data_IF_867722112394
#
_entry.id   IF_867722112394
#
_cell.length_a   1.000
_cell.length_b   1.000
_cell.length_c   1.000
_cell.angle_alpha   90.00
_cell.angle_beta   90.00
_cell.angle_gamma   90.00
#
_symmetry.space_group_name_H-M   'P 1'
#
loop_
_entity.id
_entity.type
_entity.pdbx_description
1 polymer ?
#
# COMPACT_ATOMS: atom_id res chain seq x y z
N UNK A 1 -21.94 51.37 17.18
CA UNK A 1 -22.51 50.33 16.60
C UNK A 1 -21.45 49.57 15.48
N UNK A 2 -21.29 48.17 16.56
CA UNK A 2 -20.28 46.92 16.11
C UNK A 2 -21.29 45.78 15.62
N UNK A 3 -21.42 45.51 14.60
CA UNK A 3 -22.03 44.20 13.89
C UNK A 3 -21.46 43.58 13.24
N UNK A 4 -20.30 43.20 13.98
CA UNK A 4 -18.54 42.00 13.47
C UNK A 4 -18.89 41.03 14.21
N UNK A 5 -19.29 40.56 14.89
CA UNK A 5 -19.38 39.48 16.46
C UNK A 5 -19.65 38.17 15.74
N UNK A 6 -21.46 38.35 15.52
CA UNK A 6 -21.97 36.94 14.93
C UNK A 6 -21.58 36.46 13.85
N UNK A 7 -21.39 36.94 12.56
CA UNK A 7 -20.52 36.60 11.72
C UNK A 7 -19.51 35.85 11.76
N UNK A 8 -18.81 35.90 12.71
CA UNK A 8 -17.56 35.29 12.93
C UNK A 8 -17.84 34.03 13.63
N UNK A 9 -18.53 34.23 14.73
CA UNK A 9 -19.17 33.16 15.57
C UNK A 9 -19.45 32.45 15.08
N UNK A 10 -20.23 32.35 14.18
CA UNK A 10 -20.89 31.55 13.47
C UNK A 10 -20.66 30.62 12.14
N UNK A 11 -19.95 31.37 11.49
CA UNK A 11 -18.50 31.19 10.87
C UNK A 11 -17.40 29.25 11.28
N UNK A 12 -17.07 29.65 12.86
CA UNK A 12 -16.07 29.30 13.65
C UNK A 12 -16.87 27.97 14.04
N UNK A 13 -18.42 28.35 14.42
CA UNK A 13 -18.92 27.14 14.51
C UNK A 13 -19.39 26.32 14.07
N UNK A 14 -19.76 26.20 12.45
CA UNK A 14 -20.17 25.41 11.58
C UNK A 14 -18.88 24.86 11.22
N UNK A 15 -17.82 25.73 10.98
CA UNK A 15 -16.22 24.83 10.92
C UNK A 15 -16.14 23.92 12.05
N UNK A 16 -16.50 23.96 12.95
CA UNK A 16 -16.05 23.15 14.44
C UNK A 16 -17.41 21.70 14.19
N UNK A 17 -19.07 21.81 13.54
CA UNK A 17 -19.55 21.03 13.45
C UNK A 17 -19.14 19.95 12.24
N UNK A 18 -18.55 20.64 11.14
CA UNK A 18 -17.87 20.13 10.18
C UNK A 18 -17.04 18.95 10.53
N UNK A 19 -16.38 19.57 11.53
CA UNK A 19 -14.90 18.39 11.92
C UNK A 19 -15.72 17.46 12.61
N UNK A 20 -16.87 17.80 13.61
CA UNK A 20 -17.52 16.70 14.37
C UNK A 20 -17.62 15.48 13.06
N UNK A 21 -18.72 16.17 12.39
CA UNK A 21 -19.62 14.82 11.07
C UNK A 21 -18.01 14.51 10.83
N UNK A 22 -17.09 15.26 10.05
CA UNK A 22 -16.07 14.15 9.62
C UNK A 22 -15.03 13.15 10.50
N UNK A 23 -15.20 13.57 11.69
CA UNK A 23 -14.57 12.55 12.41
C UNK A 23 -15.50 11.47 12.54
N UNK A 24 -16.66 11.72 12.88
CA UNK A 24 -17.56 10.24 12.95
C UNK A 24 -17.62 9.30 12.13
N UNK A 25 -17.86 9.95 10.63
CA UNK A 25 -17.61 9.49 9.10
C UNK A 25 -16.25 8.68 9.39
N UNK A 26 -15.16 9.21 9.86
CA UNK A 26 -13.66 8.75 9.53
C UNK A 26 -13.57 7.68 10.70
N UNK A 27 -14.13 7.62 12.05
CA UNK A 27 -14.08 6.61 13.29
C UNK A 27 -14.89 5.78 12.39
N UNK A 28 -15.75 5.90 12.16
CA UNK A 28 -16.78 4.58 11.42
C UNK A 28 -16.55 4.24 10.38
N UNK A 29 -15.46 4.34 9.57
CA UNK A 29 -14.79 3.82 8.48
C UNK A 29 -13.56 3.69 8.30
N UNK A 30 -12.70 3.85 9.71
CA UNK A 30 -11.51 3.43 10.75
C UNK A 30 -10.47 2.57 9.82
N UNK A 31 -11.35 1.11 9.57
CA UNK A 31 -11.17 0.04 9.17
C UNK A 31 -11.35 -0.41 7.30
N UNK A 32 -11.24 0.73 6.71
CA UNK A 32 -11.13 0.64 5.07
C UNK A 32 -10.25 1.65 5.29
N UNK A 33 -9.51 2.23 5.58
CA UNK A 33 -8.35 2.88 5.90
C UNK A 33 -7.17 1.66 5.42
N UNK A 34 -5.66 1.80 5.08
CA UNK A 34 -4.68 1.14 5.86
C UNK A 34 -4.05 2.04 6.55
N UNK A 35 -3.91 1.16 7.51
CA UNK A 35 -2.92 1.58 8.85
C UNK A 35 -1.43 1.28 8.39
N UNK A 36 -0.78 1.01 7.86
CA UNK A 36 0.16 0.39 7.39
C UNK A 36 0.51 0.07 5.59
N UNK A 37 2.00 0.13 5.19
CA UNK A 37 2.35 -0.55 4.05
C UNK A 37 1.84 -2.01 3.52
N UNK A 38 1.95 -2.55 4.78
CA UNK A 38 1.42 -3.90 4.26
C UNK A 38 0.32 -4.60 5.11
N UNK A 39 -0.47 -3.19 4.95
CA UNK A 39 -2.22 -3.37 5.45
C UNK A 39 -3.00 -3.54 4.33
N UNK A 40 -3.14 -4.51 3.89
CA UNK A 40 -3.93 -5.15 2.39
C UNK A 40 -5.02 -5.70 2.47
N UNK A 41 -6.10 -5.73 2.15
CA UNK A 41 -7.08 -6.38 1.92
C UNK A 41 -7.11 -7.37 0.91
N UNK A 42 -8.02 -8.52 1.75
CA UNK A 42 -8.08 -10.22 0.59
C UNK A 42 -9.31 -10.38 0.07
N UNK A 43 -9.36 -10.41 -1.45
CA UNK A 43 -10.47 -11.07 -1.81
C UNK A 43 -10.74 -12.45 -1.74
N UNK A 44 -11.29 -13.14 -0.80
CA UNK A 44 -11.71 -14.64 -0.62
C UNK A 44 -12.77 -15.46 -1.62
N UNK A 45 -13.50 -14.57 -2.49
CA UNK A 45 -14.56 -15.26 -3.56
C UNK A 45 -13.89 -15.38 -4.99
N UNK A 46 -12.72 -14.98 -5.53
CA UNK A 46 -12.30 -15.12 -6.46
C UNK A 46 -10.72 -15.16 -6.57
N UNK A 47 -11.03 -16.56 -7.45
CA UNK A 47 -8.95 -16.48 -7.97
C UNK A 47 -8.94 -15.86 -8.88
N UNK A 48 -7.83 -15.04 -9.37
CA UNK A 48 -7.06 -14.25 -10.51
C UNK A 48 -6.39 -15.55 -11.28
N UNK A 49 -6.76 -15.79 -12.76
CA UNK A 49 -6.37 -16.67 -13.55
C UNK A 49 -5.77 -15.73 -14.82
N UNK A 50 -4.62 -16.32 -14.74
CA UNK A 50 -3.83 -15.65 -16.28
C UNK A 50 -3.24 -16.70 -17.17
N UNK A 51 -4.46 -16.07 -18.50
CA UNK A 51 -4.39 -17.11 -19.23
C UNK A 51 -2.99 -16.49 -20.27
N UNK A 52 -2.32 -17.66 -20.55
CA UNK A 52 -1.05 -17.62 -20.86
C UNK A 52 -1.98 -17.43 -23.11
N UNK A 53 -1.01 -16.86 -24.03
CA UNK A 53 -1.31 -16.69 -25.12
C UNK A 53 -0.26 -18.45 -26.02
N UNK A 54 0.92 -18.48 -25.50
CA UNK A 54 1.21 -19.64 -25.79
C UNK A 54 2.28 -20.41 -24.41
N UNK A 55 2.58 -21.52 -24.64
CA UNK A 55 2.97 -22.42 -23.15
C UNK A 55 4.33 -22.87 -23.01
N UNK A 56 4.97 -21.37 -23.02
CA UNK A 56 6.30 -21.19 -23.18
C UNK A 56 6.82 -20.97 -22.13
N UNK A 57 7.40 -21.28 -20.98
CA UNK A 57 8.47 -20.89 -19.86
C UNK A 57 9.75 -19.83 -20.23
N UNK A 58 9.53 -18.74 -19.44
CA UNK A 58 10.91 -17.62 -19.88
C UNK A 58 11.11 -17.53 -17.89
N UNK A 59 12.48 -17.66 -18.81
CA UNK A 59 13.26 -17.63 -17.49
C UNK A 59 14.77 -16.86 -17.50
N UNK A 60 14.90 -15.97 -16.50
CA UNK A 60 16.15 -14.90 -17.03
C UNK A 60 16.97 -15.14 -15.65
N UNK A 61 18.01 -14.56 -16.21
CA UNK A 61 18.88 -14.83 -14.65
C UNK A 61 19.00 -13.75 -13.88
N UNK A 62 19.09 -14.07 -12.67
CA UNK A 62 19.36 -13.03 -12.07
C UNK A 62 20.73 -11.89 -12.15
N UNK A 63 19.77 -10.24 -11.74
CA UNK A 63 21.12 -9.50 -12.33
C UNK A 63 22.32 -9.41 -11.33
N UNK A 64 23.50 -8.84 -11.62
CA UNK A 64 24.66 -8.88 -10.48
C UNK A 64 23.80 -7.68 -9.45
N UNK A 65 24.15 -7.76 -8.21
CA UNK A 65 23.69 -6.41 -7.34
C UNK A 65 25.29 -6.62 -6.54
N UNK A 66 25.54 -5.21 -6.12
CA UNK A 66 25.89 -5.52 -4.93
C UNK A 66 25.91 -5.76 -3.71
N UNK A 67 26.63 -5.93 -2.54
CA UNK A 67 26.15 -6.56 -1.26
C UNK A 67 24.92 -5.85 -0.78
N UNK A 68 25.37 -4.56 -0.70
CA UNK A 68 23.88 -3.44 0.03
C UNK A 68 22.84 -3.71 -0.80
N UNK A 69 23.17 -4.17 -1.94
CA UNK A 69 21.68 -4.07 -2.82
C UNK A 69 21.16 -5.49 -2.52
N UNK A 70 21.89 -6.59 -1.89
CA UNK A 70 21.57 -7.72 -1.76
C UNK A 70 20.52 -7.47 -0.77
N UNK A 71 21.30 -7.40 0.25
CA UNK A 71 20.97 -7.09 2.01
C UNK A 71 19.83 -6.25 1.78
N UNK A 72 19.33 -5.28 0.80
CA UNK A 72 18.37 -4.67 1.13
C UNK A 72 17.21 -5.56 0.29
N UNK A 73 17.69 -6.60 -1.01
CA UNK A 73 16.42 -7.20 -1.28
C UNK A 73 16.04 -8.02 -0.11
N UNK A 74 17.02 -8.60 0.46
CA UNK A 74 16.90 -9.73 1.25
C UNK A 74 16.22 -9.15 2.70
N UNK A 75 15.86 -7.74 3.33
CA UNK A 75 14.98 -7.37 3.92
C UNK A 75 14.09 -7.13 3.59
N UNK A 76 13.28 -6.56 1.90
CA UNK A 76 12.39 -6.54 1.73
C UNK A 76 11.58 -7.80 1.80
N UNK A 77 12.12 -8.57 1.05
CA UNK A 77 11.85 -10.05 0.46
C UNK A 77 11.59 -10.52 2.30
N UNK A 78 12.03 -10.66 3.33
CA UNK A 78 11.43 -11.23 4.42
C UNK A 78 10.55 -10.32 5.03
N UNK A 79 10.19 -9.46 5.27
CA UNK A 79 9.07 -8.67 5.21
C UNK A 79 8.11 -9.31 4.80
N UNK A 80 8.05 -8.79 3.41
CA UNK A 80 6.77 -9.65 2.64
C UNK A 80 6.45 -11.21 2.48
N UNK A 81 7.32 -11.50 3.07
CA UNK A 81 7.31 -13.18 3.62
C UNK A 81 6.21 -13.46 4.74
N UNK A 82 7.03 -12.45 6.06
CA UNK A 82 5.97 -12.35 6.71
C UNK A 82 4.59 -11.81 6.91
N UNK A 83 4.42 -10.34 5.74
CA UNK A 83 3.00 -10.11 5.75
C UNK A 83 2.47 -10.93 5.06
N UNK A 84 2.31 -12.86 4.76
CA UNK A 84 2.09 -13.46 3.98
C UNK A 84 1.95 -12.81 2.44
N UNK A 85 2.43 -11.96 1.96
CA UNK A 85 2.23 -10.85 0.72
C UNK A 85 2.98 -12.28 -0.45
N UNK A 86 3.92 -12.69 -0.29
CA UNK A 86 4.46 -13.46 -1.25
C UNK A 86 4.89 -14.92 -0.64
N UNK A 87 5.32 -16.18 -1.13
CA UNK A 87 5.64 -17.41 -1.39
C UNK A 87 6.74 -17.74 -2.14
N UNK A 88 7.36 -18.99 -1.03
CA UNK A 88 8.41 -19.33 -1.72
C UNK A 88 7.60 -20.84 -2.74
N UNK A 89 8.46 -20.81 -4.05
CA UNK A 89 7.66 -21.18 -5.25
C UNK A 89 8.87 -21.69 -6.43
N UNK A 90 9.31 -23.33 -6.76
CA UNK A 90 9.61 -23.79 -7.37
C UNK A 90 9.47 -23.90 -8.87
N UNK A 91 8.73 -22.82 -9.48
CA UNK A 91 8.46 -22.25 -11.22
C UNK A 91 9.16 -22.30 -12.08
N UNK A 92 9.04 -22.71 -12.90
CA UNK A 92 9.83 -22.88 -14.19
C UNK A 92 9.78 -21.41 -14.95
N UNK A 93 9.05 -20.29 -14.21
CA UNK A 93 8.94 -19.04 -15.03
C UNK A 93 9.56 -18.48 -13.57
N UNK A 94 10.62 -17.20 -14.28
CA UNK A 94 11.75 -16.26 -13.57
C UNK A 94 12.10 -15.00 -14.42
N UNK A 95 11.50 -13.90 -13.39
CA UNK A 95 12.42 -13.01 -13.65
C UNK A 95 13.24 -12.24 -12.90
N UNK A 96 14.29 -11.33 -13.39
CA UNK A 96 15.34 -10.99 -12.41
C UNK A 96 14.78 -9.74 -11.70
N UNK A 97 15.36 -9.40 -9.98
CA UNK A 97 14.45 -8.23 -9.14
C UNK A 97 15.65 -7.50 -9.67
N UNK A 98 15.17 -6.19 -9.53
CA UNK A 98 15.64 -4.76 -9.78
C UNK A 98 15.27 -3.76 -9.17
N UNK A 99 16.07 -3.18 -8.05
CA UNK A 99 16.38 -2.13 -6.99
C UNK A 99 16.10 -1.19 -7.79
N UNK A 100 14.71 0.21 -7.31
CA UNK A 100 14.70 1.54 -7.60
C UNK A 100 15.04 2.23 -6.45
N UNK A 101 15.68 3.37 -6.24
CA UNK A 101 15.94 4.07 -5.09
C UNK A 101 14.60 5.39 -5.28
N UNK A 102 13.40 5.16 -4.76
CA UNK A 102 12.65 6.09 -4.75
C UNK A 102 13.20 7.35 -3.75
N UNK A 103 12.81 8.63 -3.71
CA UNK A 103 12.43 9.96 -3.13
C UNK A 103 11.45 9.68 -2.27
N UNK A 104 12.22 9.68 -0.73
CA UNK A 104 11.62 10.01 -0.04
C UNK A 104 10.15 10.92 0.39
N UNK A 105 9.15 10.65 0.66
CA UNK A 105 7.85 11.75 0.10
C UNK A 105 8.28 13.14 1.33
#
# INVERSE_FOLDING_TARGET
MYLGGSHVQQMVSTATADNLVLNEILQKHENIFADGKFDIGTIRNYEASIKLTENRFVTKRPYRCSLQDRDEIDSQVKALLKANLIESSTSPFGAPVTLVFKKED
#
